data_IF_909822467751
#
_entry.id   IF_909822467751
#
_cell.length_a   1.000
_cell.length_b   1.000
_cell.length_c   1.000
_cell.angle_alpha   90.00
_cell.angle_beta   90.00
_cell.angle_gamma   90.00
#
_symmetry.space_group_name_H-M   'P 1'
#
loop_
_entity.id
_entity.type
_entity.pdbx_description
1 polymer ?
#
# COMPACT_ATOMS: atom_id res chain seq x y z
N UNK A 1 3.49 -35.80 -22.25
CA UNK A 1 3.33 -36.34 -20.66
C UNK A 1 2.11 -35.44 -20.28
N UNK A 2 1.00 -35.96 -20.61
CA UNK A 2 -0.31 -35.07 -19.42
C UNK A 2 -0.52 -35.31 -17.74
N UNK A 3 0.06 -34.39 -16.77
CA UNK A 3 -0.28 -35.10 -15.29
C UNK A 3 -1.07 -35.81 -14.71
N UNK A 4 -1.04 -37.08 -14.37
CA UNK A 4 -2.49 -37.25 -14.20
C UNK A 4 -3.60 -36.97 -13.01
N UNK A 5 -4.18 -37.11 -13.16
CA UNK A 5 -5.65 -36.23 -12.28
C UNK A 5 -5.90 -36.78 -11.02
N UNK A 6 -5.41 -35.90 -10.11
CA UNK A 6 -5.89 -36.41 -8.64
C UNK A 6 -7.31 -36.56 -8.66
N UNK A 7 -8.15 -37.86 -8.00
CA UNK A 7 -9.05 -37.36 -7.94
C UNK A 7 -9.45 -36.99 -6.52
N UNK A 8 -9.03 -35.80 -6.11
CA UNK A 8 -9.65 -35.18 -4.90
C UNK A 8 -11.69 -34.22 -4.84
N UNK A 9 -12.20 -34.94 -3.88
CA UNK A 9 -13.50 -34.52 -4.14
C UNK A 9 -14.43 -33.21 -3.78
N UNK A 10 -12.99 -32.40 -3.85
CA UNK A 10 -13.39 -31.00 -4.01
C UNK A 10 -11.91 -29.87 -4.57
N UNK A 11 -12.25 -28.59 -4.90
CA UNK A 11 -11.44 -27.98 -5.49
C UNK A 11 -10.68 -26.53 -4.69
N UNK A 12 -9.16 -26.46 -4.28
CA UNK A 12 -9.12 -25.43 -3.41
C UNK A 12 -9.01 -24.22 -4.43
N UNK A 13 -9.75 -23.31 -4.04
CA UNK A 13 -10.01 -21.74 -4.60
C UNK A 13 -9.50 -21.02 -3.65
N UNK A 14 -8.11 -19.82 -4.13
CA UNK A 14 -7.72 -19.13 -3.08
C UNK A 14 -7.39 -18.21 -3.53
N UNK A 15 -8.05 -17.07 -2.85
CA UNK A 15 -7.84 -15.29 -3.48
C UNK A 15 -6.66 -15.13 -2.43
N UNK A 16 -5.64 -14.07 -3.06
CA UNK A 16 -5.25 -13.16 -2.30
C UNK A 16 -5.25 -11.53 -2.98
N UNK A 17 -4.91 -10.57 -1.44
CA UNK A 17 -5.26 -9.63 -1.51
C UNK A 17 -3.70 -8.96 -1.11
N UNK A 18 -3.11 -8.47 -2.31
CA UNK A 18 -1.63 -8.04 -2.24
C UNK A 18 -1.37 -6.10 -1.78
N UNK A 19 -1.07 -5.41 -1.15
CA UNK A 19 -0.41 -4.14 -0.85
C UNK A 19 0.68 -4.20 -1.20
N UNK A 20 1.31 -3.08 -2.39
CA UNK A 20 2.74 -3.09 -2.60
C UNK A 20 3.25 -1.60 -2.35
N UNK A 21 3.87 -0.96 -1.32
CA UNK A 21 4.41 0.42 -1.21
C UNK A 21 5.39 0.35 -2.34
N UNK A 22 5.29 2.12 -3.17
CA UNK A 22 5.54 2.49 -3.79
C UNK A 22 6.86 3.09 -3.62
N UNK A 23 7.96 3.30 -4.29
CA UNK A 23 9.39 3.59 -3.93
C UNK A 23 9.08 5.07 -4.82
N UNK A 24 8.48 6.00 -4.40
CA UNK A 24 8.04 7.29 -4.30
C UNK A 24 8.57 8.47 -3.80
N UNK A 25 9.11 9.27 -4.24
CA UNK A 25 9.81 10.32 -3.24
C UNK A 25 8.99 11.69 -2.64
N UNK A 26 7.41 11.45 -2.58
CA UNK A 26 6.56 11.91 -2.26
C UNK A 26 5.21 10.91 -2.12
N UNK A 27 4.86 11.64 -1.04
CA UNK A 27 3.57 10.77 -1.08
C UNK A 27 2.56 10.59 -1.87
N UNK A 28 1.27 9.76 -1.90
CA UNK A 28 0.64 10.00 -2.91
C UNK A 28 -0.30 11.61 -3.45
N UNK A 29 -0.67 12.41 -2.02
CA UNK A 29 -1.35 13.00 -2.93
C UNK A 29 -1.06 14.93 -1.74
N UNK A 30 0.46 14.47 -1.88
CA UNK A 30 1.27 15.80 -1.46
C UNK A 30 2.29 15.73 -1.26
N UNK A 31 3.30 16.98 -1.44
CA UNK A 31 4.64 17.37 -1.17
C UNK A 31 5.44 16.29 0.05
N UNK A 32 4.81 15.74 0.65
CA UNK A 32 5.32 15.36 2.26
C UNK A 32 6.44 14.15 1.14
N UNK A 33 7.83 14.11 1.64
CA UNK A 33 8.37 13.08 1.41
C UNK A 33 7.73 11.64 2.08
N UNK A 34 7.81 10.13 1.18
CA UNK A 34 8.04 9.13 1.64
C UNK A 34 9.32 8.75 2.88
N UNK A 35 9.11 8.13 3.83
CA UNK A 35 10.21 8.13 4.84
C UNK A 35 10.23 6.90 5.12
N UNK A 36 11.24 6.45 5.81
CA UNK A 36 11.24 5.19 6.70
C UNK A 36 10.71 5.16 7.92
N UNK A 37 9.64 4.54 7.88
CA UNK A 37 8.97 4.29 8.88
C UNK A 37 9.68 3.68 9.96
N UNK A 38 10.49 2.73 10.13
CA UNK A 38 11.56 2.51 11.31
C UNK A 38 12.39 3.35 11.80
N UNK A 39 13.04 4.71 11.06
CA UNK A 39 13.82 5.50 11.32
C UNK A 39 13.42 7.02 11.39
N UNK A 40 12.12 7.06 11.04
CA UNK A 40 11.48 8.97 11.07
C UNK A 40 11.08 8.88 12.31
N UNK A 41 11.59 10.17 12.93
CA UNK A 41 10.48 10.61 14.06
C UNK A 41 9.14 10.84 14.10
N UNK A 42 8.44 10.74 14.97
CA UNK A 42 6.88 10.75 14.53
C UNK A 42 6.20 12.15 14.14
N UNK A 43 5.46 12.37 13.61
CA UNK A 43 5.30 13.46 12.75
C UNK A 43 5.87 14.73 12.21
N UNK A 44 7.23 14.04 11.55
CA UNK A 44 7.54 14.63 11.10
C UNK A 44 8.24 15.31 9.72
N UNK A 45 7.46 13.86 9.27
CA UNK A 45 6.76 13.80 7.37
C UNK A 45 5.69 13.88 7.04
N UNK A 46 5.00 15.11 7.97
CA UNK A 46 3.42 15.99 7.36
C UNK A 46 3.27 16.90 6.99
N UNK A 47 1.79 17.02 6.99
CA UNK A 47 1.33 18.13 6.14
C UNK A 47 -0.20 18.04 6.21
N UNK A 48 -0.77 19.33 6.61
CA UNK A 48 -2.26 19.37 6.58
C UNK A 48 -2.81 18.34 5.70
N UNK A 49 -2.50 18.31 4.67
CA UNK A 49 -3.31 17.18 3.43
C UNK A 49 -3.36 15.87 4.15
N UNK A 50 -2.22 15.49 4.23
CA UNK A 50 -1.89 14.26 4.62
C UNK A 50 -2.28 13.80 6.41
N UNK A 51 -2.50 14.86 6.75
CA UNK A 51 -3.14 14.56 8.79
C UNK A 51 -4.53 15.01 8.18
N UNK A 52 -5.35 15.07 7.23
CA UNK A 52 -6.57 15.18 7.08
C UNK A 52 -7.56 16.41 8.01
N UNK A 53 -6.38 17.35 7.67
CA UNK A 53 -6.99 18.96 8.43
C UNK A 53 -8.00 19.49 8.02
N UNK A 54 -9.03 20.42 8.00
CA UNK A 54 -10.46 20.77 7.73
C UNK A 54 -9.77 22.19 6.20
N UNK A 55 -10.19 21.85 5.40
CA UNK A 55 -10.44 22.63 4.13
C UNK A 55 -9.14 22.74 3.14
N UNK A 56 -8.53 21.46 3.30
CA UNK A 56 -7.47 20.83 2.33
C UNK A 56 -7.70 19.91 1.19
N UNK A 57 -6.93 20.59 0.17
CA UNK A 57 -7.42 19.30 -0.74
C UNK A 57 -6.65 18.47 -1.62
N UNK A 58 -6.37 16.91 -1.66
CA UNK A 58 -5.59 15.91 -2.36
C UNK A 58 -5.49 16.62 -3.67
N UNK A 59 -3.67 16.70 -4.04
CA UNK A 59 -3.44 16.56 -5.64
C UNK A 59 -2.52 15.33 -5.57
N UNK A 60 -2.98 14.96 -7.23
CA UNK A 60 -2.22 13.29 -7.81
C UNK A 60 -0.87 13.96 -7.86
#
# INVERSE_FOLDING_TARGET
MRPEKHDTAFEAVIGLEVHAEMETASKMFCACPVVDVLTAEPNTAVCPVCTGMPGVLPVV
#
